data_IF_076074847257
#
_entry.id   IF_076074847257
#
_cell.length_a   1.000
_cell.length_b   1.000
_cell.length_c   1.000
_cell.angle_alpha   90.00
_cell.angle_beta   90.00
_cell.angle_gamma   90.00
#
_symmetry.space_group_name_H-M   'P 1'
#
loop_
_entity.id
_entity.type
_entity.pdbx_description
1 polymer ?
#
# COMPACT_ATOMS: atom_id res chain seq x y z
N UNK A 1 -27.02 -48.70 -11.84
CA UNK A 1 -25.26 -48.81 -11.16
C UNK A 1 -25.07 -47.05 -11.90
N UNK A 2 -25.26 -45.75 -11.47
CA UNK A 2 -25.28 -44.90 -12.26
C UNK A 2 -25.55 -43.56 -11.61
N UNK A 3 -25.20 -43.27 -10.59
CA UNK A 3 -25.53 -42.58 -9.60
C UNK A 3 -24.33 -41.60 -8.97
N UNK A 4 -23.35 -42.29 -8.95
CA UNK A 4 -22.04 -42.14 -8.20
C UNK A 4 -21.19 -40.76 -8.97
N UNK A 5 -21.04 -41.23 -9.95
CA UNK A 5 -19.40 -40.33 -11.18
C UNK A 5 -20.31 -38.53 -11.18
N UNK A 6 -21.65 -38.68 -11.16
CA UNK A 6 -21.77 -36.95 -11.07
C UNK A 6 -21.33 -36.37 -9.64
N UNK A 7 -21.69 -36.80 -8.86
CA UNK A 7 -21.01 -36.40 -7.56
C UNK A 7 -19.82 -36.16 -7.34
N UNK A 8 -19.01 -37.09 -7.63
CA UNK A 8 -17.54 -37.11 -7.90
C UNK A 8 -17.33 -35.82 -8.60
N UNK A 9 -17.34 -35.97 -9.71
CA UNK A 9 -16.90 -34.94 -10.44
C UNK A 9 -17.61 -33.43 -10.20
N UNK A 10 -18.75 -33.04 -9.24
CA UNK A 10 -19.28 -31.62 -8.61
C UNK A 10 -17.88 -31.41 -7.72
N UNK A 11 -17.73 -32.75 -6.60
CA UNK A 11 -16.74 -32.32 -5.83
C UNK A 11 -15.20 -31.90 -6.40
N UNK A 12 -14.26 -32.91 -6.90
CA UNK A 12 -13.46 -32.32 -7.99
C UNK A 12 -13.54 -30.77 -8.41
N UNK A 13 -14.62 -30.62 -8.79
CA UNK A 13 -14.37 -29.12 -9.77
C UNK A 13 -14.32 -28.10 -8.51
N UNK A 14 -15.24 -28.66 -7.30
CA UNK A 14 -15.29 -27.15 -6.14
C UNK A 14 -14.07 -27.08 -5.62
N UNK A 15 -13.46 -28.53 -5.02
CA UNK A 15 -11.65 -28.52 -5.05
C UNK A 15 -10.82 -27.75 -5.98
N UNK A 16 -10.82 -27.62 -7.26
CA UNK A 16 -10.31 -27.19 -8.31
C UNK A 16 -10.30 -25.47 -7.91
N UNK A 17 -12.05 -24.90 -7.39
CA UNK A 17 -11.89 -23.20 -7.52
C UNK A 17 -11.48 -23.04 -5.98
N UNK A 18 -11.73 -23.76 -5.11
CA UNK A 18 -10.68 -23.41 -3.65
C UNK A 18 -9.37 -23.18 -3.67
N UNK A 19 -8.52 -24.09 -4.62
CA UNK A 19 -6.63 -24.05 -4.74
C UNK A 19 -6.79 -22.60 -5.57
N UNK A 20 -7.37 -21.96 -6.45
CA UNK A 20 -7.23 -20.84 -6.79
C UNK A 20 -7.24 -19.87 -6.22
N UNK A 21 -6.64 -18.61 -5.42
CA UNK A 21 -6.26 -17.12 -5.30
C UNK A 21 -5.77 -17.00 -4.26
N UNK A 22 -4.61 -17.66 -4.10
CA UNK A 22 -3.72 -17.01 -3.29
C UNK A 22 -2.81 -15.93 -4.14
N UNK A 23 -3.30 -15.31 -4.98
CA UNK A 23 -3.20 -13.53 -5.74
C UNK A 23 -2.14 -13.05 -4.86
N UNK A 24 -1.31 -13.30 -4.59
CA UNK A 24 0.17 -12.93 -3.48
C UNK A 24 0.31 -11.86 -5.42
N UNK A 25 -0.35 -10.23 -4.68
CA UNK A 25 -0.29 -9.66 -5.81
C UNK A 25 1.36 -9.18 -6.81
N UNK A 26 1.21 -9.07 -7.67
CA UNK A 26 2.43 -9.45 -8.48
C UNK A 26 3.20 -7.78 -8.52
N UNK A 27 4.26 -8.18 -8.22
CA UNK A 27 5.40 -6.46 -7.85
C UNK A 27 5.14 -5.80 -9.30
N UNK A 28 4.86 -4.90 -9.26
CA UNK A 28 4.82 -4.09 -11.02
C UNK A 28 6.52 -3.12 -10.53
N UNK A 29 7.00 -2.63 -9.75
CA UNK A 29 8.04 -1.95 -9.58
C UNK A 29 9.21 -3.11 -9.54
N UNK A 30 10.27 -3.00 -10.25
CA UNK A 30 11.47 -3.95 -10.10
C UNK A 30 12.74 -3.17 -8.86
N UNK A 31 12.86 -4.37 -8.17
CA UNK A 31 14.12 -4.41 -6.80
C UNK A 31 14.87 -3.14 -7.08
N UNK A 32 15.32 -3.05 -8.10
CA UNK A 32 16.32 -1.51 -8.48
C UNK A 32 15.82 -0.68 -8.43
N UNK A 33 14.82 -0.09 -9.00
CA UNK A 33 14.20 0.96 -8.66
C UNK A 33 13.22 1.36 -7.42
N UNK A 34 13.16 0.40 -6.37
CA UNK A 34 12.69 0.50 -4.96
C UNK A 34 13.53 1.53 -4.35
N UNK A 35 12.96 2.47 -3.93
CA UNK A 35 13.57 3.39 -3.37
C UNK A 35 13.03 3.28 -1.62
N UNK A 36 14.43 4.13 -1.05
CA UNK A 36 14.86 3.71 0.55
C UNK A 36 13.58 4.46 1.35
N UNK A 37 13.29 3.76 2.46
CA UNK A 37 12.72 4.42 3.54
C UNK A 37 13.16 5.91 3.52
N UNK A 38 13.98 6.36 3.69
CA UNK A 38 14.43 8.28 3.90
C UNK A 38 13.66 8.78 2.88
N UNK A 39 14.18 8.76 1.60
CA UNK A 39 13.68 8.74 0.46
C UNK A 39 12.38 9.10 0.65
N UNK A 40 11.26 7.95 0.69
CA UNK A 40 9.70 8.19 0.87
C UNK A 40 9.45 8.84 1.50
N UNK A 41 10.40 9.20 3.02
CA UNK A 41 10.04 10.01 4.28
C UNK A 41 9.95 11.34 3.64
N UNK A 42 11.44 12.06 3.22
CA UNK A 42 11.93 13.43 1.98
C UNK A 42 10.62 13.74 1.31
N UNK A 43 10.37 12.48 0.31
CA UNK A 43 9.18 12.62 -0.73
C UNK A 43 8.31 13.33 0.19
N UNK A 44 7.76 12.74 1.15
CA UNK A 44 6.36 13.02 1.57
C UNK A 44 6.44 14.21 2.61
N UNK A 45 7.61 15.06 2.80
CA UNK A 45 7.70 15.93 4.24
C UNK A 45 7.49 16.89 2.78
N UNK A 46 8.07 17.03 1.91
CA UNK A 46 8.32 17.65 0.66
C UNK A 46 6.63 18.33 0.28
N UNK A 47 6.45 16.63 0.31
CA UNK A 47 4.96 17.08 -0.72
C UNK A 47 4.02 18.17 0.35
N UNK A 48 3.65 17.64 1.80
CA UNK A 48 3.32 18.56 2.77
C UNK A 48 3.45 19.82 2.65
N UNK A 49 4.76 20.57 2.77
CA UNK A 49 5.67 21.59 2.86
C UNK A 49 4.59 22.57 1.90
N UNK A 50 4.88 22.10 0.04
CA UNK A 50 4.37 22.50 -0.77
C UNK A 50 3.36 22.64 -1.18
N UNK A 51 1.99 21.37 -0.97
CA UNK A 51 0.79 21.48 -0.91
C UNK A 51 -0.33 22.23 0.29
N UNK A 52 0.42 21.81 0.85
CA UNK A 52 0.19 22.40 2.49
C UNK A 52 0.32 23.56 3.67
N UNK A 53 1.65 23.97 2.81
CA UNK A 53 2.34 24.71 3.50
C UNK A 53 3.48 24.62 5.18
N UNK A 54 2.62 23.39 5.45
CA UNK A 54 3.35 23.13 6.57
C UNK A 54 4.35 21.92 6.85
N UNK A 55 5.43 22.31 7.85
CA UNK A 55 6.71 22.14 8.08
C UNK A 55 6.70 20.97 9.22
N UNK A 56 6.55 19.72 8.62
CA UNK A 56 6.89 18.49 9.80
C UNK A 56 8.21 17.81 10.01
N UNK A 57 8.76 17.79 11.21
CA UNK A 57 10.01 16.94 11.20
C UNK A 57 10.26 15.47 10.51
N UNK A 58 11.62 15.19 10.75
CA UNK A 58 11.39 13.90 10.13
C UNK A 58 11.11 12.90 11.46
N UNK A 59 11.27 13.46 12.31
CA UNK A 59 10.64 12.62 13.95
C UNK A 59 9.11 12.27 13.91
N UNK A 60 8.28 12.97 13.11
CA UNK A 60 6.93 13.42 13.50
C UNK A 60 6.22 12.19 12.63
N UNK A 61 7.02 11.46 11.31
CA UNK A 61 6.19 10.36 10.55
C UNK A 61 6.26 8.88 10.81
N UNK A 62 5.27 8.54 10.54
CA UNK A 62 4.76 7.12 10.52
C UNK A 62 4.64 6.82 8.97
N UNK A 63 5.26 5.42 9.05
CA UNK A 63 5.62 4.94 7.81
C UNK A 63 5.06 3.44 7.90
N UNK A 64 4.30 2.87 6.63
CA UNK A 64 3.40 1.70 6.89
C UNK A 64 3.69 1.25 5.48
N UNK A 65 3.94 -0.50 5.27
CA UNK A 65 4.59 -0.80 3.92
C UNK A 65 3.60 -2.27 4.17
N UNK A 66 2.47 -2.71 3.11
CA UNK A 66 2.23 -3.86 3.14
C UNK A 66 2.69 -4.59 2.05
N UNK A 67 3.52 -5.30 1.94
CA UNK A 67 4.17 -6.17 1.06
C UNK A 67 4.28 -5.77 -0.45
N UNK A 68 4.18 -5.85 -1.40
CA UNK A 68 5.03 -5.40 -2.62
C UNK A 68 3.36 -4.15 -2.93
N UNK A 69 3.82 -2.41 -2.86
CA UNK A 69 2.78 -1.48 -3.38
C UNK A 69 3.13 -0.79 -2.68
N UNK A 70 2.14 0.60 -2.98
CA UNK A 70 2.71 1.18 -2.21
C UNK A 70 2.84 1.82 -0.39
N UNK A 71 4.01 2.68 -0.23
CA UNK A 71 3.70 3.22 1.09
C UNK A 71 2.26 4.25 1.44
N UNK A 72 2.54 3.60 3.16
CA UNK A 72 1.19 4.56 3.52
C UNK A 72 1.97 5.34 4.55
N UNK A 73 2.50 6.59 4.60
CA UNK A 73 3.21 8.11 5.36
C UNK A 73 2.09 8.55 6.06
N UNK A 74 2.43 8.92 7.27
CA UNK A 74 1.33 9.79 8.54
C UNK A 74 2.54 10.56 8.78
N UNK A 75 2.46 12.20 8.39
CA UNK A 75 2.63 13.07 8.70
C UNK A 75 2.12 13.63 10.12
N UNK A 76 2.83 13.81 10.59
CA UNK A 76 1.95 14.66 12.50
C UNK A 76 2.85 15.93 12.32
N UNK A 77 1.96 17.10 11.39
CA UNK A 77 1.60 18.45 11.84
C UNK A 77 1.85 19.12 13.20
N UNK A 78 1.66 20.29 13.20
CA UNK A 78 0.95 21.18 14.63
C UNK A 78 -0.55 21.60 14.13
N UNK A 79 -0.88 21.25 13.02
CA UNK A 79 -2.29 22.07 13.01
C UNK A 79 -2.95 20.82 12.08
N UNK A 80 -2.57 19.86 12.09
CA UNK A 80 -3.56 19.17 11.47
C UNK A 80 -2.35 17.38 11.17
N UNK A 81 -2.96 16.40 10.64
CA UNK A 81 -1.74 15.22 10.17
C UNK A 81 -2.55 15.04 8.87
N UNK A 82 -1.67 14.14 8.53
CA UNK A 82 -1.85 14.02 7.06
C UNK A 82 -1.29 12.47 6.38
N UNK A 83 -2.06 12.68 5.36
CA UNK A 83 -1.78 11.25 4.90
C UNK A 83 -1.14 10.94 3.43
N UNK A 84 0.16 10.31 3.38
CA UNK A 84 0.77 10.37 1.74
C UNK A 84 0.58 8.80 1.21
N UNK A 85 0.55 8.64 -0.06
CA UNK A 85 0.76 7.22 -0.66
C UNK A 85 1.87 7.83 -1.82
N UNK A 86 2.90 6.92 -1.78
CA UNK A 86 3.94 6.76 -2.10
C UNK A 86 3.93 5.54 -3.06
N UNK A 87 4.53 5.57 -4.23
CA UNK A 87 4.62 4.09 -4.71
C UNK A 87 6.35 4.01 -4.51
N UNK A 88 5.99 2.34 -4.47
CA UNK A 88 7.44 2.09 -4.12
C UNK A 88 8.76 2.74 -4.98
N UNK A 89 8.22 3.53 -6.19
CA UNK A 89 9.77 4.02 -7.00
C UNK A 89 9.87 5.20 -6.64
N UNK A 90 8.78 5.68 -5.55
CA UNK A 90 9.10 7.22 -4.45
C UNK A 90 8.43 8.20 -4.87
N UNK A 91 7.00 8.20 -5.98
CA UNK A 91 6.44 8.93 -6.73
C UNK A 91 5.34 9.24 -5.77
N UNK A 92 4.56 10.51 -5.33
CA UNK A 92 3.30 10.60 -4.71
C UNK A 92 2.01 10.65 -5.42
N UNK A 93 1.64 9.51 -5.24
CA UNK A 93 -0.22 8.82 -5.58
C UNK A 93 -0.51 9.45 -4.82
N UNK A 94 -0.69 10.41 -3.69
CA UNK A 94 -1.67 11.34 -3.56
C UNK A 94 -1.30 11.74 -2.07
N UNK A 95 -2.14 12.81 -1.81
CA UNK A 95 -1.99 13.51 -0.31
C UNK A 95 -3.28 14.13 0.36
N UNK A 96 -3.27 13.63 1.38
CA UNK A 96 -4.90 14.86 2.31
C UNK A 96 -4.47 14.89 3.53
N UNK A 97 -5.08 15.95 3.85
CA UNK A 97 -5.26 16.69 5.21
C UNK A 97 -6.32 15.85 6.22
N UNK A 98 -6.26 15.41 7.03
CA UNK A 98 -6.97 14.80 8.54
C UNK A 98 -6.67 16.00 9.67
N UNK A 99 -7.84 16.40 10.07
CA UNK A 99 -7.66 17.19 10.98
C UNK A 99 -7.53 16.96 12.32
N UNK A 100 -6.65 17.47 13.38
CA UNK A 100 -7.37 16.79 14.85
C UNK A 100 -8.31 16.91 15.21
N UNK A 101 -9.28 15.60 16.24
CA UNK A 101 -9.49 16.12 16.82
C UNK A 101 -10.14 17.25 18.23
#
# INVERSE_FOLDING_TARGET
>A
MKKNNLKKKIIIACFGVVVSCSYVGVRTVPNSAVVSRDTVVENSILEIKDKFGEEVKPQDVGIYKKGFGNWKVILYGENAYYQVRVSEDGKIVSSKVLKYK
#
